data_IF_671538676036
#
_entry.id   IF_671538676036
#
_cell.length_a   1.000
_cell.length_b   1.000
_cell.length_c   1.000
_cell.angle_alpha   90.00
_cell.angle_beta   90.00
_cell.angle_gamma   90.00
#
_symmetry.space_group_name_H-M   'P 1'
#
loop_
_entity.id
_entity.type
_entity.pdbx_description
1 polymer ?
#
# COMPACT_ATOMS: atom_id res chain seq x y z
N UNK A 1 -19.05 24.43 1.71
CA UNK A 1 -18.56 22.93 2.32
C UNK A 1 -16.78 23.79 1.97
N UNK A 2 -16.39 23.68 3.37
CA UNK A 2 -14.86 23.95 3.48
C UNK A 2 -14.33 22.78 2.85
N UNK A 3 -13.19 23.22 2.50
CA UNK A 3 -12.41 21.97 2.12
C UNK A 3 -11.44 20.51 3.06
N UNK A 4 -11.96 20.53 4.09
CA UNK A 4 -11.95 20.17 5.32
C UNK A 4 -12.90 18.91 5.09
N UNK A 5 -14.25 19.59 4.90
CA UNK A 5 -15.54 18.63 5.31
C UNK A 5 -15.42 17.95 3.69
N UNK A 6 -14.85 18.84 2.46
CA UNK A 6 -14.85 18.13 1.22
C UNK A 6 -13.52 16.69 1.03
N UNK A 7 -12.46 16.57 2.18
CA UNK A 7 -11.87 15.66 2.09
C UNK A 7 -12.82 14.27 3.12
N UNK A 8 -13.03 14.76 3.74
CA UNK A 8 -13.90 13.27 4.63
C UNK A 8 -14.67 13.24 4.11
N UNK A 9 -15.74 13.41 3.23
CA UNK A 9 -16.60 13.46 2.44
C UNK A 9 -16.30 11.94 1.25
N UNK A 10 -14.90 12.64 0.86
CA UNK A 10 -14.25 12.15 -0.44
C UNK A 10 -13.23 10.98 0.34
N UNK A 11 -13.78 10.48 2.03
CA UNK A 11 -12.73 9.31 2.39
C UNK A 11 -11.24 9.74 2.51
N UNK A 12 -10.83 10.75 2.48
CA UNK A 12 -9.35 11.14 3.13
C UNK A 12 -9.41 12.02 4.47
N UNK A 13 -8.20 11.95 5.08
CA UNK A 13 -8.23 12.27 6.68
C UNK A 13 -7.35 13.74 6.48
N UNK A 14 -7.89 14.83 6.62
CA UNK A 14 -7.23 16.08 6.33
C UNK A 14 -6.12 15.92 7.49
N UNK A 15 -4.97 16.50 6.63
CA UNK A 15 -3.98 16.43 7.23
C UNK A 15 -3.15 17.94 6.94
N UNK A 16 -2.09 17.95 8.12
CA UNK A 16 -0.82 19.39 7.39
C UNK A 16 0.47 19.26 8.09
N UNK A 17 1.50 18.51 6.84
CA UNK A 17 2.86 18.30 7.32
C UNK A 17 3.30 19.34 7.24
N UNK A 18 4.40 19.60 8.27
CA UNK A 18 5.36 20.11 8.49
C UNK A 18 6.55 19.37 7.58
N UNK A 19 7.53 20.84 7.33
CA UNK A 19 8.66 20.46 6.30
C UNK A 19 9.08 19.27 6.65
N UNK A 20 9.73 18.74 7.78
CA UNK A 20 10.44 17.62 8.12
C UNK A 20 9.93 15.88 7.71
N UNK A 21 8.20 16.23 8.35
CA UNK A 21 7.72 15.09 7.88
C UNK A 21 7.55 14.65 6.25
N UNK A 22 7.17 16.38 6.38
CA UNK A 22 6.95 16.46 4.52
C UNK A 22 8.05 15.54 3.91
N UNK A 23 9.51 15.89 4.29
CA UNK A 23 10.78 15.50 3.87
C UNK A 23 10.96 14.12 3.88
N UNK A 24 10.80 13.52 5.14
CA UNK A 24 10.78 12.09 5.48
C UNK A 24 9.73 11.29 4.17
N UNK A 25 8.08 11.67 4.36
CA UNK A 25 8.03 10.76 3.43
C UNK A 25 7.95 10.98 2.12
N UNK A 26 8.76 12.34 1.36
CA UNK A 26 8.76 12.69 0.12
C UNK A 26 9.86 11.74 -0.23
N UNK A 27 11.17 11.05 0.62
CA UNK A 27 12.29 10.57 0.50
C UNK A 27 11.98 9.00 0.58
N UNK A 28 10.46 8.34 1.19
CA UNK A 28 10.49 7.11 1.28
C UNK A 28 9.51 7.03 0.10
N UNK A 29 8.60 7.88 -0.36
CA UNK A 29 8.10 7.45 -1.58
C UNK A 29 8.37 7.32 -2.67
N UNK A 30 9.98 7.76 -2.96
CA UNK A 30 10.62 8.60 -4.40
C UNK A 30 12.16 7.04 -3.95
N UNK A 31 12.04 6.26 -3.07
CA UNK A 31 13.03 5.81 -2.66
C UNK A 31 14.12 6.52 -2.48
N UNK A 32 14.89 7.75 -2.28
CA UNK A 32 15.31 8.72 -2.71
C UNK A 32 15.74 9.68 -1.00
N UNK A 33 17.19 9.31 -1.19
CA UNK A 33 17.67 10.43 -0.03
C UNK A 33 18.17 11.87 -0.34
N UNK A 34 18.06 11.90 -1.54
CA UNK A 34 18.89 12.83 -2.44
C UNK A 34 17.67 14.39 -2.86
N UNK A 35 16.04 13.89 -2.53
CA UNK A 35 14.92 14.49 -2.83
C UNK A 35 14.92 15.39 -1.26
N UNK A 36 14.49 16.37 -2.06
CA UNK A 36 13.78 16.98 -0.32
C UNK A 36 12.44 17.09 -0.37
N UNK A 37 11.52 16.58 -0.78
CA UNK A 37 10.10 17.29 -0.88
C UNK A 37 9.97 18.69 -0.41
N UNK A 38 10.68 19.14 -0.75
CA UNK A 38 10.52 20.90 0.30
C UNK A 38 9.40 21.65 -1.22
N UNK A 39 9.28 21.37 -1.94
CA UNK A 39 8.86 21.52 -3.07
C UNK A 39 6.75 21.23 -2.93
N UNK A 40 6.59 20.41 -1.89
CA UNK A 40 5.04 19.74 -1.21
C UNK A 40 4.63 20.33 0.28
N UNK A 41 3.40 20.73 0.14
CA UNK A 41 2.71 20.55 1.28
C UNK A 41 1.20 19.74 1.34
N UNK A 42 1.44 18.55 2.16
CA UNK A 42 0.76 17.68 2.08
C UNK A 42 -0.82 17.84 3.06
N UNK A 43 -1.99 17.82 2.61
CA UNK A 43 -2.99 18.65 3.10
C UNK A 43 -4.12 17.45 3.12
N UNK A 44 -3.83 16.06 2.67
CA UNK A 44 -4.82 15.22 2.94
C UNK A 44 -4.39 13.82 2.42
N UNK A 45 -4.59 12.63 3.47
CA UNK A 45 -4.42 11.72 3.00
C UNK A 45 -5.72 10.31 2.41
N UNK A 46 -5.69 10.23 1.79
CA UNK A 46 -6.38 8.84 1.53
C UNK A 46 -6.62 7.91 2.74
N UNK A 47 -7.72 6.87 2.56
CA UNK A 47 -7.79 5.36 2.91
C UNK A 47 -6.09 4.65 2.38
N UNK A 48 -5.70 4.97 1.15
CA UNK A 48 -4.75 3.87 0.13
C UNK A 48 -3.61 4.34 0.70
N UNK A 49 -3.00 5.56 1.71
CA UNK A 49 -1.86 5.84 1.93
C UNK A 49 -1.43 6.67 0.99
N UNK A 50 -1.91 7.08 -0.10
CA UNK A 50 -1.67 8.27 -1.05
C UNK A 50 -2.03 9.80 -0.36
N UNK A 51 -0.95 10.62 -0.95
CA UNK A 51 -1.29 11.77 -0.72
C UNK A 51 -1.66 12.73 -1.25
N UNK A 52 -2.44 14.13 -1.18
CA UNK A 52 -2.77 14.79 -1.77
C UNK A 52 -2.17 16.14 -1.41
N UNK A 53 -1.42 16.95 -2.29
CA UNK A 53 -0.75 18.05 -1.61
C UNK A 53 -0.69 19.02 -2.67
N UNK A 54 0.03 20.69 -2.12
CA UNK A 54 0.26 22.04 -2.81
C UNK A 54 1.45 21.04 -3.32
N UNK A 55 1.48 21.46 -4.71
CA UNK A 55 3.07 21.94 -5.48
C UNK A 55 3.49 22.64 -5.42
N UNK A 56 4.46 23.52 -4.68
CA UNK A 56 4.45 24.82 -4.31
C UNK A 56 5.71 25.39 -5.72
N UNK A 57 5.18 25.25 -7.07
CA UNK A 57 5.93 26.45 -7.98
C UNK A 57 5.43 27.24 -8.51
N UNK A 58 4.26 27.79 -7.97
CA UNK A 58 3.41 29.16 -8.17
C UNK A 58 3.28 29.85 -6.89
N UNK A 59 2.80 30.82 -6.87
CA UNK A 59 1.79 31.53 -5.96
C UNK A 59 0.89 31.50 -6.01
N UNK A 60 0.30 30.60 -6.88
CA UNK A 60 -1.26 30.00 -6.67
C UNK A 60 -0.88 28.57 -6.39
N UNK A 61 -0.33 27.50 -5.66
CA UNK A 61 0.02 26.36 -6.50
C UNK A 61 -1.18 25.36 -6.20
N UNK A 62 -0.44 24.42 -7.96
CA UNK A 62 -1.71 23.20 -8.09
C UNK A 62 -1.67 22.28 -7.14
N UNK A 63 -2.90 21.86 -7.22
CA UNK A 63 -2.85 20.59 -6.10
C UNK A 63 -2.80 18.98 -6.96
N UNK A 64 -1.76 17.97 -6.45
CA UNK A 64 -1.38 17.21 -7.25
C UNK A 64 -1.55 15.81 -5.70
N UNK A 65 -1.83 14.98 -6.49
CA UNK A 65 -2.34 13.30 -6.22
C UNK A 65 -0.62 12.38 -6.22
N UNK A 66 -0.54 11.95 -4.69
CA UNK A 66 0.83 11.05 -4.94
C UNK A 66 0.33 9.78 -4.31
N UNK A 67 -0.10 8.84 -5.09
CA UNK A 67 -0.47 7.54 -4.86
C UNK A 67 0.30 6.73 -4.35
N UNK A 68 -0.22 6.04 -3.57
CA UNK A 68 0.99 4.60 -2.50
C UNK A 68 1.81 3.86 -3.19
N UNK A 69 0.79 3.46 -4.59
CA UNK A 69 1.57 2.79 -5.85
C UNK A 69 2.13 3.66 -6.83
N UNK A 70 2.90 4.52 -6.67
CA UNK A 70 3.90 5.42 -7.41
C UNK A 70 2.86 5.95 -8.57
N UNK A 71 1.41 6.35 -8.82
CA UNK A 71 0.74 7.08 -9.38
C UNK A 71 1.31 8.61 -8.84
N UNK A 72 1.28 9.49 -9.59
CA UNK A 72 1.37 10.96 -9.60
C UNK A 72 0.59 11.45 -10.60
N UNK A 73 -0.42 12.33 -10.33
CA UNK A 73 -1.04 13.56 -10.90
C UNK A 73 -1.23 15.02 -10.40
N UNK A 74 -1.60 15.89 -11.59
CA UNK A 74 -2.09 17.21 -11.41
C UNK A 74 -3.20 16.96 -10.92
N UNK A 75 -3.72 17.17 -10.23
CA UNK A 75 -5.75 16.70 -10.16
C UNK A 75 -6.18 17.89 -10.32
N UNK A 76 -5.69 19.33 -9.56
CA UNK A 76 -6.47 20.98 -10.47
C UNK A 76 -5.51 21.51 -10.32
N UNK A 77 -5.61 23.08 -11.12
CA UNK A 77 -4.47 24.08 -11.27
C UNK A 77 -4.56 24.78 -9.61
N UNK A 78 -5.81 24.86 -8.88
CA UNK A 78 -5.39 25.39 -7.93
C UNK A 78 -6.70 25.03 -6.19
N UNK A 79 -6.51 25.41 -5.47
CA UNK A 79 -7.37 24.52 -4.21
C UNK A 79 -8.71 24.98 -4.92
N UNK A 80 -9.34 26.08 -5.46
CA UNK A 80 -10.93 26.49 -5.98
C UNK A 80 -11.42 25.08 -6.75
N UNK A 81 -10.40 25.24 -7.94
CA UNK A 81 -10.62 23.86 -8.97
C UNK A 81 -10.22 22.30 -7.90
N UNK A 82 -10.23 22.64 -7.18
CA UNK A 82 -9.51 21.15 -6.66
C UNK A 82 -11.09 21.25 -5.70
N UNK A 83 -11.19 21.73 -4.97
CA UNK A 83 -12.72 21.94 -4.44
C UNK A 83 -13.93 21.38 -5.21
N UNK A 84 -14.23 22.36 -6.29
CA UNK A 84 -15.21 21.98 -7.36
C UNK A 84 -14.90 20.39 -7.45
N UNK A 85 -13.92 19.62 -8.09
CA UNK A 85 -13.87 17.98 -8.27
C UNK A 85 -13.91 17.42 -7.20
N UNK A 86 -13.87 17.91 -5.84
CA UNK A 86 -14.18 16.98 -5.19
C UNK A 86 -15.85 17.05 -4.67
N UNK A 87 -16.34 18.34 -4.71
CA UNK A 87 -17.92 18.46 -4.60
C UNK A 87 -18.48 18.11 -5.94
N UNK A 88 -17.97 17.24 -6.86
CA UNK A 88 -18.82 16.55 -8.43
C UNK A 88 -18.60 15.38 -7.51
N UNK A 89 -18.09 14.75 -6.35
CA UNK A 89 -18.18 13.40 -5.91
C UNK A 89 -17.23 12.47 -6.22
N UNK A 90 -16.03 13.23 -7.07
CA UNK A 90 -14.44 12.78 -7.24
C UNK A 90 -13.70 12.31 -5.93
N UNK A 91 -12.98 10.79 -5.91
CA UNK A 91 -12.34 11.07 -4.58
C UNK A 91 -10.59 11.32 -5.15
N UNK A 92 -9.79 11.65 -5.00
CA UNK A 92 -8.29 12.31 -4.99
C UNK A 92 -7.77 11.12 -6.25
N UNK A 93 -7.49 9.63 -5.93
CA UNK A 93 -7.01 8.19 -6.12
C UNK A 93 -7.42 8.28 -7.32
N UNK A 94 -8.97 8.29 -7.52
CA UNK A 94 -9.88 7.99 -8.52
C UNK A 94 -9.82 8.89 -9.84
N UNK A 95 -9.85 9.99 -9.51
CA UNK A 95 -9.88 11.35 -10.52
C UNK A 95 -8.58 11.32 -10.72
N UNK A 96 -7.08 10.69 -9.88
CA UNK A 96 -6.08 10.88 -10.94
C UNK A 96 -5.99 9.33 -11.75
N UNK A 97 -6.60 8.45 -11.70
CA UNK A 97 -6.05 7.09 -12.28
C UNK A 97 -7.43 7.14 -13.64
N UNK A 98 -8.75 7.65 -13.65
CA UNK A 98 -9.48 8.23 -14.40
C UNK A 98 -9.05 9.10 -15.42
N UNK A 99 -8.39 10.34 -14.85
CA UNK A 99 -7.87 11.01 -16.07
C UNK A 99 -9.18 11.78 -16.12
N UNK A 100 -9.55 12.42 -15.06
CA UNK A 100 -11.07 12.84 -15.52
C UNK A 100 -10.94 14.35 -16.43
N UNK A 101 -11.85 14.66 -17.47
CA UNK A 101 -11.45 16.07 -18.19
C UNK A 101 -10.55 17.41 -17.24
N UNK A 102 -11.54 17.73 -15.66
CA UNK A 102 -10.20 18.54 -15.55
C UNK A 102 -8.87 18.28 -15.12
N UNK A 103 -8.89 17.10 -14.65
CA UNK A 103 -7.51 16.52 -14.35
C UNK A 103 -6.21 16.08 -15.19
N UNK A 104 -6.91 16.46 -16.94
CA UNK A 104 -6.18 16.32 -18.23
C UNK A 104 -5.90 17.77 -18.08
N UNK A 105 -7.14 18.62 -18.30
CA UNK A 105 -6.98 19.91 -18.57
C UNK A 105 -5.38 20.42 -17.52
N UNK A 106 -5.57 20.08 -16.31
CA UNK A 106 -4.94 20.73 -15.33
C UNK A 106 -3.58 20.11 -15.66
N UNK A 107 -3.35 18.66 -15.99
CA UNK A 107 -2.08 18.15 -16.17
C UNK A 107 -1.87 18.86 -17.25
N UNK A 108 -2.49 19.30 -18.66
CA UNK A 108 -1.98 19.97 -19.55
C UNK A 108 -1.30 21.17 -19.26
N UNK A 109 -1.66 22.22 -18.00
CA UNK A 109 -0.85 22.99 -17.92
C UNK A 109 0.40 23.00 -17.07
N UNK A 110 0.34 22.19 -16.34
CA UNK A 110 1.70 21.68 -16.02
C UNK A 110 2.17 20.81 -16.56
N UNK A 111 3.00 20.71 -18.00
CA UNK A 111 3.56 20.26 -18.35
C UNK A 111 5.05 19.20 -17.88
N UNK A 112 5.81 20.44 -17.16
CA UNK A 112 6.73 20.00 -16.13
C UNK A 112 6.41 19.09 -14.58
N UNK A 113 5.21 18.96 -14.24
CA UNK A 113 4.95 18.01 -13.79
C UNK A 113 5.67 16.40 -14.19
N UNK A 114 6.24 15.89 -13.57
CA UNK A 114 7.58 15.47 -13.91
C UNK A 114 6.99 13.90 -12.96
N UNK A 115 5.38 13.28 -13.43
CA UNK A 115 4.84 12.56 -12.95
C UNK A 115 5.72 11.17 -13.09
N UNK A 116 5.87 10.73 -14.28
CA UNK A 116 6.81 9.83 -14.40
C UNK A 116 8.19 10.00 -13.97
N UNK A 117 9.05 10.91 -13.89
CA UNK A 117 10.53 10.74 -13.08
C UNK A 117 10.61 10.64 -11.75
N UNK A 118 9.01 10.69 -11.11
CA UNK A 118 9.37 10.22 -9.31
C UNK A 118 8.06 9.55 -9.17
N UNK A 119 8.54 8.19 -10.25
CA UNK A 119 8.78 6.83 -10.58
C UNK A 119 9.50 6.41 -9.00
N UNK A 120 9.22 5.78 -7.93
CA UNK A 120 9.86 5.70 -7.10
C UNK A 120 10.83 4.74 -8.12
N UNK A 121 12.39 4.88 -7.66
CA UNK A 121 13.38 3.74 -8.27
C UNK A 121 12.44 1.83 -8.61
N UNK A 122 12.84 1.41 -9.52
CA UNK A 122 12.30 0.20 -10.24
C UNK A 122 11.96 -0.42 -9.11
N UNK A 123 10.58 -1.14 -9.58
CA UNK A 123 9.91 -1.71 -8.61
C UNK A 123 10.60 -3.35 -7.83
N UNK A 124 10.49 -2.85 -7.02
CA UNK A 124 11.20 -3.95 -6.35
C UNK A 124 11.09 -5.59 -7.04
N UNK A 125 12.52 -5.83 -7.02
CA UNK A 125 12.09 -7.43 -7.72
C UNK A 125 11.66 -8.60 -7.13
N UNK A 126 10.85 -8.85 -7.14
CA UNK A 126 10.00 -9.96 -6.58
C UNK A 126 10.39 -11.22 -6.33
N UNK A 127 10.66 -12.13 -5.78
CA UNK A 127 11.23 -13.67 -6.04
C UNK A 127 11.29 -14.30 -4.33
N UNK A 128 11.21 -15.28 -4.13
CA UNK A 128 10.94 -16.32 -3.21
C UNK A 128 11.82 -16.27 -2.30
N UNK A 129 11.42 -16.15 -0.77
CA UNK A 129 11.95 -16.07 0.12
C UNK A 129 13.00 -17.46 0.46
N UNK A 130 14.28 -16.86 0.86
CA UNK A 130 14.95 -17.99 1.35
C UNK A 130 15.64 -17.89 3.17
N UNK A 131 15.45 -19.14 3.06
CA UNK A 131 16.47 -18.71 4.68
C UNK A 131 17.38 -17.43 4.74
N UNK A 132 18.39 -17.29 3.82
CA UNK A 132 18.62 -16.35 4.06
C UNK A 132 17.98 -14.95 4.83
N UNK A 133 17.02 -14.64 3.94
CA UNK A 133 16.18 -13.64 4.04
C UNK A 133 15.90 -12.98 5.73
N UNK A 134 16.06 -14.30 6.54
CA UNK A 134 15.00 -14.58 8.01
C UNK A 134 15.13 -13.27 8.80
N UNK A 135 16.85 -12.53 8.83
CA UNK A 135 16.66 -11.24 9.72
C UNK A 135 16.20 -10.33 9.72
N UNK A 136 16.19 -9.80 8.00
CA UNK A 136 15.54 -8.94 7.47
C UNK A 136 13.91 -9.21 7.41
N UNK A 137 13.52 -10.32 7.56
CA UNK A 137 12.16 -10.66 7.61
C UNK A 137 11.84 -10.49 8.95
N UNK A 138 12.27 -10.95 9.96
CA UNK A 138 12.16 -10.69 11.43
C UNK A 138 11.83 -9.43 11.69
N UNK A 139 12.97 -8.55 11.38
CA UNK A 139 12.40 -7.35 11.65
C UNK A 139 11.28 -6.65 10.92
N UNK A 140 10.74 -6.76 9.61
CA UNK A 140 9.53 -6.45 8.85
C UNK A 140 8.52 -7.37 9.55
N UNK A 141 8.41 -8.31 10.50
CA UNK A 141 7.93 -9.06 10.73
C UNK A 141 7.11 -8.60 12.74
N UNK A 142 8.19 -7.66 13.16
CA UNK A 142 7.93 -6.93 14.65
C UNK A 142 7.33 -5.58 14.20
N UNK A 143 7.82 -4.61 12.86
CA UNK A 143 6.82 -3.58 12.60
C UNK A 143 4.98 -4.34 12.78
N UNK A 144 4.89 -5.13 12.17
CA UNK A 144 3.38 -5.69 12.66
C UNK A 144 2.95 -5.98 13.91
N UNK A 145 3.87 -6.03 14.68
CA UNK A 145 3.24 -6.03 16.25
C UNK A 145 3.62 -7.58 16.65
N UNK A 146 4.23 -8.21 15.76
CA UNK A 146 4.60 -10.10 16.56
C UNK A 146 6.50 -10.22 16.28
N UNK A 147 6.83 -10.92 17.98
CA UNK A 147 7.83 -11.29 18.00
C UNK A 147 8.35 -12.81 17.27
N UNK A 148 9.16 -12.61 17.22
CA UNK A 148 9.75 -14.08 15.87
C UNK A 148 11.49 -14.12 15.92
N UNK A 149 12.27 -15.26 16.16
CA UNK A 149 13.29 -15.41 16.22
C UNK A 149 13.83 -15.64 14.91
N UNK A 150 15.14 -15.08 13.98
CA UNK A 150 15.62 -15.19 13.18
C UNK A 150 15.91 -16.93 12.56
N UNK A 151 16.03 -17.45 13.54
CA UNK A 151 16.15 -19.03 13.33
C UNK A 151 14.54 -19.58 13.09
N UNK A 152 14.03 -18.97 13.28
CA UNK A 152 12.80 -20.16 13.65
C UNK A 152 12.05 -19.48 12.13
N UNK A 153 12.17 -18.05 11.88
CA UNK A 153 11.29 -18.01 10.75
C UNK A 153 12.52 -18.47 8.91
N UNK A 154 13.71 -18.74 9.34
CA UNK A 154 14.41 -19.75 8.38
C UNK A 154 14.43 -21.28 8.70
N UNK A 155 13.73 -21.70 9.59
CA UNK A 155 13.47 -22.88 9.76
C UNK A 155 12.40 -23.36 9.30
N UNK A 156 11.13 -22.12 9.46
CA UNK A 156 9.67 -22.12 8.48
C UNK A 156 9.90 -22.15 6.65
N UNK A 157 10.79 -21.14 6.80
CA UNK A 157 11.03 -20.71 5.18
C UNK A 157 11.60 -21.89 4.18
N UNK A 158 11.87 -23.17 4.95
CA UNK A 158 12.44 -24.43 4.39
C UNK A 158 11.95 -25.03 4.07
N UNK A 159 10.70 -25.34 5.05
CA UNK A 159 9.40 -26.42 5.29
C UNK A 159 8.09 -26.07 4.42
N UNK A 160 7.83 -24.37 4.45
CA UNK A 160 6.43 -23.85 4.49
C UNK A 160 6.24 -24.27 2.55
N UNK A 161 7.43 -23.90 1.95
CA UNK A 161 7.16 -24.21 -0.14
C UNK A 161 6.39 -25.77 -0.04
N UNK A 162 6.93 -26.80 0.77
CA UNK A 162 6.13 -28.50 0.61
C UNK A 162 5.27 -28.48 1.59
N UNK A 163 4.45 -27.58 2.04
CA UNK A 163 3.12 -27.35 2.80
C UNK A 163 1.92 -26.56 1.57
N UNK A 164 2.46 -26.37 1.04
CA UNK A 164 1.34 -25.69 -0.01
C UNK A 164 0.99 -24.47 0.39
N UNK A 165 2.64 -23.25 1.05
CA UNK A 165 2.24 -22.19 1.34
C UNK A 165 3.34 -21.46 0.42
N UNK A 166 3.49 -20.31 -0.10
CA UNK A 166 5.29 -19.77 -0.54
C UNK A 166 5.21 -18.44 0.11
N UNK A 167 6.20 -17.81 0.41
CA UNK A 167 6.63 -16.56 1.00
C UNK A 167 7.37 -16.29 -0.48
N UNK A 168 7.27 -14.58 -0.70
CA UNK A 168 7.65 -14.12 -1.57
C UNK A 168 8.21 -12.92 -0.64
N UNK A 169 9.62 -12.20 -0.79
CA UNK A 169 10.12 -10.77 -0.88
C UNK A 169 10.39 -9.84 -1.83
N UNK A 170 10.08 -8.79 -1.57
CA UNK A 170 9.82 -7.87 -2.13
C UNK A 170 11.93 -6.89 -2.11
N UNK A 171 12.70 -7.17 -3.09
CA UNK A 171 13.66 -6.62 -3.00
C UNK A 171 14.49 -5.68 -3.64
N UNK A 172 15.47 -4.28 -3.00
CA UNK A 172 15.86 -3.76 -4.20
C UNK A 172 17.35 -4.12 -3.94
N UNK A 173 17.96 -2.74 -2.99
CA UNK A 173 19.50 -3.36 -2.36
C UNK A 173 19.10 -4.41 -1.00
N UNK A 174 17.65 -4.11 -0.41
CA UNK A 174 17.20 -4.93 1.11
C UNK A 174 16.06 -5.68 0.67
N UNK A 175 15.80 -6.82 1.46
CA UNK A 175 14.44 -6.87 1.76
C UNK A 175 13.31 -5.68 1.96
N UNK A 176 12.74 -5.12 1.30
CA UNK A 176 11.75 -4.14 1.64
C UNK A 176 9.94 -4.37 2.05
N UNK A 177 9.86 -5.80 1.51
CA UNK A 177 8.55 -5.98 1.76
C UNK A 177 8.75 -7.71 1.83
N UNK A 178 7.41 -8.56 2.12
CA UNK A 178 7.35 -9.59 2.17
C UNK A 178 5.69 -9.73 2.21
N UNK A 179 5.16 -11.38 1.65
CA UNK A 179 4.09 -11.72 1.82
C UNK A 179 4.31 -13.43 1.48
N UNK A 180 3.39 -14.03 2.90
CA UNK A 180 3.14 -15.23 2.89
C UNK A 180 1.72 -15.18 2.50
N UNK A 181 1.16 -16.54 1.49
CA UNK A 181 -0.01 -17.00 1.04
C UNK A 181 -0.09 -18.59 1.47
N UNK A 182 -0.87 -19.15 1.66
CA UNK A 182 -1.58 -20.53 1.70
C UNK A 182 -2.41 -20.90 1.11
N UNK A 183 -2.60 -22.09 0.79
CA UNK A 183 -3.99 -23.06 0.54
C UNK A 183 -4.28 -23.44 0.84
N UNK A 184 -5.74 -22.91 1.13
CA UNK A 184 -6.63 -23.55 2.92
C UNK A 184 -7.91 -24.51 2.24
N UNK A 185 -8.14 -25.97 2.45
CA UNK A 185 -9.52 -26.61 2.27
C UNK A 185 -10.26 -26.55 2.87
N UNK A 186 -11.73 -26.22 2.82
CA UNK A 186 -12.60 -26.18 3.73
C UNK A 186 -13.79 -26.82 2.98
N UNK A 187 -14.52 -28.03 3.62
CA UNK A 187 -15.85 -28.20 3.39
C UNK A 187 -16.80 -27.38 2.72
N UNK A 188 -16.86 -26.05 3.74
CA UNK A 188 -17.92 -25.08 3.75
C UNK A 188 -17.59 -24.11 2.33
N UNK A 189 -16.35 -23.66 1.98
CA UNK A 189 -15.65 -22.62 1.08
C UNK A 189 -14.95 -23.17 0.42
N UNK A 190 -14.56 -24.61 0.02
CA UNK A 190 -13.59 -25.22 -0.90
C UNK A 190 -12.27 -25.11 -0.79
N UNK A 191 -11.53 -24.87 -2.18
CA UNK A 191 -10.07 -24.27 -2.22
C UNK A 191 -9.98 -22.89 -1.99
N UNK A 192 -9.33 -22.39 -1.17
CA UNK A 192 -9.26 -21.06 -0.93
C UNK A 192 -7.40 -20.88 -1.03
N UNK A 193 -6.96 -19.62 -1.06
CA UNK A 193 -6.02 -19.29 -0.61
C UNK A 193 -5.95 -17.78 0.33
N UNK A 194 -5.52 -18.29 1.47
CA UNK A 194 -5.26 -17.56 2.54
C UNK A 194 -4.31 -16.31 2.65
N UNK A 195 -3.91 -14.64 3.00
CA UNK A 195 -2.70 -14.29 3.25
C UNK A 195 -2.13 -14.75 4.89
N UNK A 196 -1.23 -15.10 4.96
CA UNK A 196 -1.16 -15.30 6.42
C UNK A 196 -0.03 -14.19 6.57
N UNK A 197 0.55 -12.97 5.96
CA UNK A 197 0.50 -11.89 6.27
C UNK A 197 1.57 -10.89 5.01
N UNK A 198 1.40 -9.83 5.13
CA UNK A 198 1.64 -8.86 3.84
C UNK A 198 2.37 -7.48 4.84
N UNK A 199 3.40 -7.55 4.69
CA UNK A 199 4.12 -6.49 5.19
C UNK A 199 4.94 -5.70 4.30
N UNK A 200 5.25 -3.94 4.30
CA UNK A 200 6.37 -3.41 3.74
C UNK A 200 7.14 -2.56 4.52
N UNK A 201 8.44 -2.10 4.70
CA UNK A 201 8.81 -1.03 5.02
C UNK A 201 8.17 0.04 4.57
N UNK A 202 7.82 0.88 5.89
CA UNK A 202 7.20 2.14 5.30
C UNK A 202 7.63 3.24 4.33
N UNK A 203 8.45 3.01 3.58
CA UNK A 203 9.51 3.81 2.17
C UNK A 203 9.85 2.94 1.39
N UNK A 204 8.34 1.94 0.25
CA UNK A 204 8.42 1.66 -0.43
C UNK A 204 6.72 1.58 -1.11
N UNK A 205 6.67 2.57 -2.30
CA UNK A 205 5.41 2.83 -2.70
C UNK A 205 5.36 1.46 -3.76
N UNK A 206 4.42 0.79 -4.08
CA UNK A 206 4.15 -0.01 -4.98
C UNK A 206 4.28 -1.57 -4.67
N UNK A 207 5.49 -2.02 -3.57
CA UNK A 207 6.01 -3.02 -2.89
C UNK A 207 4.74 -3.97 -2.77
N UNK A 208 3.93 -3.66 -2.00
CA UNK A 208 2.73 -3.88 -1.60
C UNK A 208 1.64 -4.65 -2.43
N UNK A 209 1.31 -3.93 -3.55
CA UNK A 209 0.90 -4.11 -5.02
C UNK A 209 1.27 -5.48 -5.44
N UNK A 210 2.74 -5.13 -5.95
CA UNK A 210 3.50 -6.19 -6.55
C UNK A 210 3.43 -7.69 -5.60
N UNK A 211 3.45 -7.48 -4.54
CA UNK A 211 3.71 -8.33 -3.78
C UNK A 211 2.35 -9.16 -3.44
N UNK A 212 1.08 -8.71 -3.53
CA UNK A 212 -0.22 -9.16 -3.18
C UNK A 212 -0.60 -10.03 -4.73
N UNK A 213 -0.04 -9.29 -5.87
CA UNK A 213 -0.73 -9.66 -7.27
C UNK A 213 -0.03 -10.58 -7.77
N UNK A 214 1.58 -11.00 -6.88
CA UNK A 214 2.23 -12.22 -6.96
C UNK A 214 1.74 -13.47 -6.17
N UNK A 215 0.75 -13.21 -4.84
CA UNK A 215 0.35 -13.90 -3.81
C UNK A 215 -1.15 -14.60 -5.13
N UNK A 216 -1.73 -13.00 -5.23
CA UNK A 216 -2.76 -13.72 -6.66
C UNK A 216 -2.74 -14.94 -7.38
N UNK A 217 -1.51 -14.61 -8.39
CA UNK A 217 -1.07 -14.97 -9.34
C UNK A 217 -0.44 -16.87 -8.84
N UNK A 218 -0.23 -16.88 -7.80
CA UNK A 218 0.27 -18.18 -7.12
C UNK A 218 -0.55 -18.74 -6.56
N UNK A 219 -2.08 -17.74 -5.92
CA UNK A 219 -2.98 -18.72 -5.54
C UNK A 219 -3.96 -19.16 -6.95
N UNK A 220 -3.98 -18.48 -7.95
CA UNK A 220 -4.51 -19.53 -9.23
C UNK A 220 -3.66 -20.42 -9.54
N UNK A 221 -2.66 -20.44 -10.04
CA UNK A 221 -1.67 -21.43 -10.20
C UNK A 221 -2.14 -22.86 -9.48
N UNK A 222 -2.17 -22.79 -7.98
CA UNK A 222 -2.38 -23.88 -6.95
C UNK A 222 -4.06 -23.66 -6.98
N UNK A 223 -4.95 -23.87 -7.39
CA UNK A 223 -6.00 -24.38 -7.83
C UNK A 223 -7.00 -23.39 -7.25
N UNK A 224 -6.80 -22.46 -6.22
CA UNK A 224 -7.69 -21.41 -5.36
C UNK A 224 -8.68 -20.60 -6.25
N UNK A 225 -9.91 -20.47 -5.58
CA UNK A 225 -11.07 -19.64 -6.65
C UNK A 225 -11.91 -18.71 -5.76
N UNK A 226 -10.49 -18.12 -4.51
CA UNK A 226 -10.79 -16.97 -3.93
C UNK A 226 -9.77 -16.54 -3.06
N UNK A 227 -9.13 -14.82 -2.91
CA UNK A 227 -8.62 -14.71 -1.95
C UNK A 227 -9.04 -14.59 -0.70
N UNK A 228 -8.18 -14.87 0.59
CA UNK A 228 -8.75 -14.90 1.56
C UNK A 228 -7.62 -13.79 2.44
N UNK A 229 -8.25 -12.89 3.50
CA UNK A 229 -7.32 -12.16 4.32
C UNK A 229 -7.90 -11.65 5.84
N UNK A 230 -7.45 -11.78 6.56
CA UNK A 230 -7.83 -11.22 8.09
C UNK A 230 -6.95 -9.81 8.36
N UNK A 231 -7.65 -9.41 8.86
CA UNK A 231 -7.04 -7.89 9.23
C UNK A 231 -8.08 -7.48 10.44
N UNK A 232 -6.66 -6.83 11.11
CA UNK A 232 -7.51 -6.44 12.20
C UNK A 232 -8.59 -4.87 12.53
N UNK A 233 -9.59 -5.44 12.69
CA UNK A 233 -10.37 -3.94 13.22
C UNK A 233 -10.07 -2.34 13.03
N UNK A 234 -8.99 -2.27 13.63
CA UNK A 234 -8.25 -1.34 13.40
C UNK A 234 -6.90 -0.47 12.21
N UNK A 235 -7.55 -1.90 11.56
CA UNK A 235 -6.26 -1.63 10.50
C UNK A 235 -6.85 -0.89 9.10
N UNK A 236 -7.57 0.34 9.51
CA UNK A 236 -8.13 1.25 8.50
C UNK A 236 -7.56 1.45 7.03
N UNK A 237 -6.52 1.20 6.83
CA UNK A 237 -5.38 1.61 5.92
C UNK A 237 -5.34 0.65 5.00
N UNK A 238 -5.22 -0.24 6.30
CA UNK A 238 -5.03 -2.11 5.22
C UNK A 238 -6.39 -2.46 4.36
N UNK A 239 -7.19 -1.88 5.42
CA UNK A 239 -8.71 -2.49 4.58
C UNK A 239 -8.98 -1.37 3.43
N UNK A 240 -8.57 -0.04 2.83
CA UNK A 240 -8.34 0.39 2.01
C UNK A 240 -8.13 -0.36 1.01
N UNK A 241 -6.52 -0.63 1.51
CA UNK A 241 -5.15 -1.40 0.13
C UNK A 241 -6.08 -2.81 -0.23
N UNK A 242 -6.47 -3.13 0.25
CA UNK A 242 -7.44 -4.77 -0.19
C UNK A 242 -8.76 -4.33 -0.94
N UNK A 243 -9.64 -3.11 -0.05
CA UNK A 243 -10.56 -2.51 -1.32
C UNK A 243 -10.75 -2.69 -2.90
N UNK A 244 -9.54 -1.63 -3.12
CA UNK A 244 -8.95 -0.69 -3.86
C UNK A 244 -8.54 -2.49 -5.20
N UNK A 245 -8.04 -3.62 -4.27
CA UNK A 245 -7.76 -4.44 -5.16
C UNK A 245 -8.69 -5.80 -5.47
N UNK A 246 -10.15 -5.61 -5.04
CA UNK A 246 -11.35 -6.47 -4.82
C UNK A 246 -11.69 -7.01 -4.12
N UNK A 247 -11.16 -6.71 -3.10
CA UNK A 247 -11.62 -7.12 -1.57
C UNK A 247 -12.45 -6.90 -1.30
N UNK A 248 -13.64 -7.49 -0.79
CA UNK A 248 -14.75 -7.10 -0.62
C UNK A 248 -15.29 -7.62 1.29
N UNK A 249 -15.22 -6.40 2.48
CA UNK A 249 -15.46 -6.98 3.25
C UNK A 249 -16.63 -8.09 3.44
N UNK A 250 -16.60 -9.33 4.26
CA UNK A 250 -17.08 -10.39 4.37
C UNK A 250 -17.97 -10.14 6.17
N UNK A 251 -17.25 -10.38 6.51
CA UNK A 251 -17.30 -10.38 7.97
C UNK A 251 -16.67 -9.77 9.05
N UNK A 252 -17.13 -8.85 10.07
CA UNK A 252 -16.52 -8.69 11.38
C UNK A 252 -16.38 -9.65 12.27
N UNK A 253 -15.26 -11.06 12.85
CA UNK A 253 -15.09 -11.94 13.59
C UNK A 253 -14.46 -11.54 14.90
N UNK A 254 -14.76 -12.63 16.15
CA UNK A 254 -13.75 -12.85 17.03
C UNK A 254 -12.09 -13.67 16.85
N UNK A 255 -11.14 -13.25 17.06
CA UNK A 255 -9.93 -13.99 16.78
C UNK A 255 -9.75 -14.81 18.17
N UNK A 256 -10.21 -16.36 18.64
CA UNK A 256 -9.90 -16.92 19.99
C UNK A 256 -8.83 -17.92 19.29
N UNK A 257 -8.05 -17.78 20.65
CA UNK A 257 -7.22 -18.77 20.51
C UNK A 257 -6.83 -19.78 22.00
N UNK A 258 -6.61 -21.04 22.23
CA UNK A 258 -6.52 -21.77 23.15
C UNK A 258 -5.74 -22.55 23.17
N UNK A 259 -4.49 -22.64 23.55
CA UNK A 259 -3.13 -23.63 23.12
C UNK A 259 -2.84 -25.18 23.92
N UNK A 260 -3.24 -26.15 22.78
CA UNK A 260 -3.19 -27.36 22.87
C UNK A 260 -1.92 -27.92 23.23
N UNK A 261 -1.86 -28.79 24.33
CA UNK A 261 -0.85 -29.83 24.66
C UNK A 261 -0.75 -30.99 23.87
N UNK A 262 0.71 -31.43 23.00
CA UNK A 262 0.24 -32.98 22.17
C UNK A 262 -0.20 -33.66 23.60
N UNK A 263 -0.93 -34.76 23.12
CA UNK A 263 -0.80 -36.25 23.41
C UNK A 263 0.57 -36.54 24.03
N UNK A 264 0.79 -37.17 24.98
CA UNK A 264 1.97 -38.00 25.66
C UNK A 264 2.12 -39.21 24.45
#
# INVERSE_FOLDING_TARGET
MSLIELHEAAGCEPVVWGPDRTRDWWRAWTASTRVSGAEFRVLARDTTGGCVALWLVDANPPVVYLGADGEAAVLAADLDDYAALLASGATPGAAAAAGLPAVRAAQAAYPEFPAHAWRPEPVAAIRWATADDAEDLTTLIATMGYEVGAADVAGRLRTLPDSGHAVYVAVTDRITGWVHVLISHSLIVGTRAELGGLAVAQTRAGAGSALLATAERWAVRHGATSMYVRSGAHRTEAHGFYGRRGYTVRTTQLALTKPLTPPD
#
